data_IF_986427986920
#
_entry.id   IF_986427986920
#
_cell.length_a   1.000
_cell.length_b   1.000
_cell.length_c   1.000
_cell.angle_alpha   90.00
_cell.angle_beta   90.00
_cell.angle_gamma   90.00
#
_symmetry.space_group_name_H-M   'P 1'
#
loop_
_entity.id
_entity.type
_entity.pdbx_description
1 polymer ?
#
# COMPACT_ATOMS: atom_id res chain seq x y z
N UNK A 1 -27.32 -8.06 22.07
CA UNK A 1 -27.53 -8.17 20.48
C UNK A 1 -26.72 -6.84 20.18
N UNK A 2 -27.20 -5.79 20.77
CA UNK A 2 -26.74 -4.40 20.01
C UNK A 2 -25.20 -3.95 20.68
N UNK A 3 -24.63 -4.34 21.95
CA UNK A 3 -23.57 -3.71 22.20
C UNK A 3 -22.26 -5.02 21.14
N UNK A 4 -22.64 -6.50 21.15
CA UNK A 4 -21.96 -6.80 20.44
C UNK A 4 -22.07 -6.60 18.43
N UNK A 5 -23.23 -6.02 18.79
CA UNK A 5 -22.95 -5.48 16.81
C UNK A 5 -22.01 -4.00 16.80
N UNK A 6 -22.25 -2.97 17.68
CA UNK A 6 -21.29 -2.14 17.64
C UNK A 6 -20.52 -2.26 18.36
N UNK A 7 -19.19 -3.10 18.93
CA UNK A 7 -17.79 -3.61 19.07
C UNK A 7 -17.94 -4.32 17.21
N UNK A 8 -18.92 -5.22 16.89
CA UNK A 8 -18.05 -5.73 15.65
C UNK A 8 -17.86 -4.35 14.35
N UNK A 9 -18.84 -3.39 14.55
CA UNK A 9 -18.82 -2.77 13.86
C UNK A 9 -17.72 -1.86 13.73
N UNK A 10 -17.39 -1.42 15.13
CA UNK A 10 -15.79 -0.77 15.54
C UNK A 10 -14.52 -1.81 14.86
N UNK A 11 -14.56 -2.65 14.87
CA UNK A 11 -13.80 -3.81 14.85
C UNK A 11 -13.30 -3.75 12.79
N UNK A 12 -14.44 -3.48 12.46
CA UNK A 12 -14.69 -3.97 10.74
C UNK A 12 -14.03 -2.57 10.35
N UNK A 13 -14.91 -1.31 11.02
CA UNK A 13 -14.16 -0.17 10.27
C UNK A 13 -12.84 0.15 10.54
N UNK A 14 -11.92 0.01 11.61
CA UNK A 14 -10.59 -0.30 12.13
C UNK A 14 -10.24 -1.07 10.84
N UNK A 15 -10.51 -2.19 10.82
CA UNK A 15 -10.22 -3.28 9.25
C UNK A 15 -10.30 -2.69 7.92
N UNK A 16 -10.68 -2.30 8.57
CA UNK A 16 -10.72 -1.01 6.66
C UNK A 16 -10.22 -0.22 6.54
N UNK A 17 -9.94 0.91 7.67
CA UNK A 17 -9.03 2.21 7.88
C UNK A 17 -7.60 1.59 7.56
N UNK A 18 -7.15 0.30 8.37
CA UNK A 18 -6.09 -0.50 7.61
C UNK A 18 -5.61 -0.86 6.70
N UNK A 19 -6.14 -1.01 5.83
CA UNK A 19 -5.99 -1.46 4.78
C UNK A 19 -6.28 -0.51 3.59
N UNK A 20 -6.97 0.82 3.88
CA UNK A 20 -7.04 1.65 3.17
C UNK A 20 -5.48 1.90 3.00
N UNK A 21 -4.90 2.46 4.16
CA UNK A 21 -3.59 2.97 5.09
C UNK A 21 -2.43 1.66 3.98
N UNK A 22 -2.55 0.81 4.36
CA UNK A 22 -2.04 -0.14 3.44
C UNK A 22 -1.41 -0.01 2.43
N UNK A 23 -2.77 0.17 1.31
CA UNK A 23 -2.88 0.22 -0.26
C UNK A 23 -2.92 1.24 -0.69
N UNK A 24 -3.67 2.32 -0.12
CA UNK A 24 -3.56 3.92 -0.80
C UNK A 24 -2.13 4.54 -0.58
N UNK A 25 -1.69 4.34 1.00
CA UNK A 25 -0.11 4.91 1.36
C UNK A 25 1.34 3.99 1.05
N UNK A 26 0.58 2.77 1.07
CA UNK A 26 1.77 2.28 1.00
C UNK A 26 2.23 1.23 -0.52
N UNK A 27 1.10 1.84 -1.48
CA UNK A 27 1.14 1.17 -2.65
C UNK A 27 1.27 -0.41 -2.64
N UNK A 28 1.47 -0.49 -4.25
CA UNK A 28 1.33 -2.07 -4.54
C UNK A 28 2.84 -2.86 -3.42
N UNK A 29 2.54 -3.91 -3.54
CA UNK A 29 3.42 -4.89 -2.83
C UNK A 29 4.65 -5.62 -4.07
N UNK A 30 4.47 -5.79 -4.95
CA UNK A 30 5.13 -5.84 -6.12
C UNK A 30 5.20 -5.31 -7.34
N UNK A 31 5.74 -4.33 -7.25
CA UNK A 31 6.15 -3.18 -8.10
C UNK A 31 7.16 -2.42 -7.80
N UNK A 32 7.87 -1.58 -9.01
CA UNK A 32 9.39 -0.18 -8.89
C UNK A 32 8.84 0.91 -7.96
N UNK A 33 9.32 1.10 -7.06
CA UNK A 33 9.06 1.75 -5.98
C UNK A 33 10.39 2.88 -6.10
N UNK A 34 10.12 4.31 -6.19
CA UNK A 34 10.87 5.69 -6.37
C UNK A 34 11.68 6.10 -4.91
N UNK A 35 12.56 5.62 -4.44
CA UNK A 35 13.52 5.81 -3.08
C UNK A 35 14.34 6.71 -3.82
N UNK A 36 14.52 8.21 -2.84
CA UNK A 36 16.06 9.06 -3.62
C UNK A 36 16.34 9.53 -5.12
N UNK A 37 14.83 9.32 -5.79
CA UNK A 37 15.60 9.04 -7.81
C UNK A 37 15.76 8.46 -8.38
N UNK A 38 16.29 6.88 -7.33
CA UNK A 38 16.32 5.60 -8.14
C UNK A 38 15.02 4.83 -7.72
N UNK A 39 14.71 3.90 -9.02
CA UNK A 39 13.96 2.49 -9.28
C UNK A 39 14.65 1.67 -7.98
N UNK A 40 14.10 1.04 -6.92
CA UNK A 40 14.14 0.18 -6.14
C UNK A 40 13.47 -0.66 -6.30
N UNK A 41 13.56 -2.21 -6.19
CA UNK A 41 12.87 -3.10 -6.36
C UNK A 41 12.07 -3.22 -4.71
N UNK A 42 10.47 -3.26 -5.02
CA UNK A 42 9.94 -4.06 -3.99
C UNK A 42 8.97 -5.15 -4.71
N UNK A 43 8.87 -6.37 -4.03
CA UNK A 43 8.33 -7.46 -3.55
C UNK A 43 8.97 -7.99 -5.06
N UNK A 44 8.05 -8.99 -6.31
CA UNK A 44 8.41 -9.64 -7.20
C UNK A 44 8.19 -8.91 -8.87
N UNK A 45 7.80 -7.88 -8.63
CA UNK A 45 7.22 -6.87 -9.60
C UNK A 45 7.18 -7.56 -11.09
N UNK A 46 5.95 -8.00 -11.80
CA UNK A 46 6.16 -8.65 -13.07
C UNK A 46 7.04 -8.00 -14.09
N UNK A 47 7.05 -6.50 -14.16
CA UNK A 47 7.25 -5.58 -15.05
C UNK A 47 8.89 -5.82 -14.98
N UNK A 48 9.60 -5.36 -16.28
CA UNK A 48 10.86 -5.00 -15.81
C UNK A 48 11.30 -3.69 -14.99
N UNK A 49 12.51 -3.62 -14.65
CA UNK A 49 12.61 -2.21 -14.11
C UNK A 49 12.84 -1.13 -14.99
N UNK A 50 12.09 -0.13 -14.85
CA UNK A 50 11.82 1.35 -15.62
C UNK A 50 12.99 1.95 -15.67
N UNK A 51 13.24 2.70 -17.27
CA UNK A 51 14.61 2.71 -17.99
C UNK A 51 14.69 4.25 -16.86
N UNK A 52 15.52 5.08 -17.13
CA UNK A 52 15.92 6.51 -16.24
C UNK A 52 15.86 6.36 -14.81
N UNK A 53 15.65 7.69 -14.35
CA UNK A 53 15.63 7.99 -13.38
C UNK A 53 13.73 8.43 -12.68
N UNK A 54 13.62 7.74 -11.79
CA UNK A 54 12.00 7.64 -11.30
C UNK A 54 11.56 9.37 -10.97
N UNK A 55 12.29 10.17 -10.36
CA UNK A 55 12.23 11.47 -9.38
C UNK A 55 12.35 12.25 -11.09
N UNK A 56 11.84 12.73 -11.63
CA UNK A 56 11.65 13.92 -12.68
C UNK A 56 11.35 15.14 -11.69
N UNK A 57 11.41 15.70 -11.26
CA UNK A 57 10.84 17.01 -10.94
C UNK A 57 10.56 18.07 -12.45
#
# INVERSE_FOLDING_TARGET
MKTLFKVLLIIFIVIIVWFIIRFVIGGPEDDWICVEGQWVKHGAPATPKPEGDCDKK
#
